data_IF_203202873331
#
_entry.id   IF_203202873331
#
_cell.length_a   1.000
_cell.length_b   1.000
_cell.length_c   1.000
_cell.angle_alpha   90.00
_cell.angle_beta   90.00
_cell.angle_gamma   90.00
#
_symmetry.space_group_name_H-M   'P 1'
#
loop_
_entity.id
_entity.type
_entity.pdbx_description
1 polymer ?
#
# COMPACT_ATOMS: atom_id res chain seq x y z
N UNK A 1 22.08 -35.78 -24.95
CA UNK A 1 20.86 -35.58 -24.20
C UNK A 1 21.45 -34.63 -23.08
N UNK A 2 21.27 -33.22 -23.10
CA UNK A 2 21.52 -31.86 -22.53
C UNK A 2 20.35 -31.19 -21.93
N UNK A 3 20.26 -31.78 -20.63
CA UNK A 3 18.62 -31.31 -20.03
C UNK A 3 19.03 -29.62 -19.67
N UNK A 4 18.31 -28.98 -20.27
CA UNK A 4 18.68 -27.29 -20.02
C UNK A 4 17.70 -26.77 -18.60
N UNK A 5 18.09 -26.25 -18.09
CA UNK A 5 17.72 -26.12 -16.68
C UNK A 5 16.68 -24.89 -16.56
N UNK A 6 15.61 -25.31 -16.39
CA UNK A 6 14.57 -24.26 -16.43
C UNK A 6 14.74 -23.68 -15.30
N UNK A 7 14.87 -22.35 -15.51
CA UNK A 7 15.33 -21.11 -14.21
C UNK A 7 13.79 -20.42 -13.84
N UNK A 8 13.20 -21.41 -13.11
CA UNK A 8 12.04 -20.66 -12.22
C UNK A 8 12.28 -19.33 -11.77
N UNK A 9 11.79 -18.30 -12.61
CA UNK A 9 11.65 -17.14 -12.09
C UNK A 9 10.58 -16.88 -10.95
N UNK A 10 10.98 -16.84 -9.86
CA UNK A 10 10.63 -16.76 -8.67
C UNK A 10 9.94 -14.81 -9.20
N UNK A 11 8.73 -14.78 -9.26
CA UNK A 11 8.00 -13.14 -8.90
C UNK A 11 8.62 -12.69 -7.57
N UNK A 12 9.39 -11.80 -7.82
CA UNK A 12 10.30 -10.51 -6.41
C UNK A 12 8.95 -10.44 -5.80
N UNK A 13 9.07 -10.00 -4.51
CA UNK A 13 8.21 -9.69 -3.64
C UNK A 13 7.54 -8.50 -4.04
N UNK A 14 6.92 -7.52 -4.02
CA UNK A 14 6.31 -6.22 -4.28
C UNK A 14 7.37 -5.27 -3.19
N UNK A 15 8.74 -4.86 -4.09
CA UNK A 15 8.95 -3.43 -2.88
C UNK A 15 8.26 -2.61 -1.89
N UNK A 16 8.57 -2.05 -1.16
CA UNK A 16 7.66 -1.61 -0.21
C UNK A 16 6.95 -0.24 -0.35
N UNK A 17 6.78 0.05 -1.48
CA UNK A 17 6.09 1.15 -2.50
C UNK A 17 4.75 1.25 -2.35
N UNK A 18 4.01 -0.28 -2.04
CA UNK A 18 2.29 0.08 -2.08
C UNK A 18 1.89 -0.59 -0.76
N UNK A 19 2.31 0.19 0.01
CA UNK A 19 2.05 0.06 1.38
C UNK A 19 2.02 1.02 1.79
N UNK A 20 2.42 2.33 0.99
CA UNK A 20 2.81 3.80 0.97
C UNK A 20 0.97 4.05 0.82
N UNK A 21 0.39 3.27 -0.18
CA UNK A 21 -0.45 3.64 -1.08
C UNK A 21 -2.26 3.92 0.09
N UNK A 22 -1.84 2.50 0.69
CA UNK A 22 -3.18 1.97 1.41
C UNK A 22 -3.21 2.28 3.08
N UNK A 23 -4.19 2.73 3.75
CA UNK A 23 -4.20 3.24 5.18
C UNK A 23 -5.39 2.20 5.47
N UNK A 24 -5.75 2.49 7.10
CA UNK A 24 -7.29 1.63 7.72
C UNK A 24 -7.84 3.00 8.18
N UNK A 25 -9.38 2.92 7.44
CA UNK A 25 -10.34 3.95 7.92
C UNK A 25 -10.43 4.09 9.61
N UNK A 26 -10.61 5.37 10.15
CA UNK A 26 -10.96 5.49 11.51
C UNK A 26 -12.44 5.10 11.95
N UNK A 27 -13.37 5.12 10.83
CA UNK A 27 -14.84 4.47 10.88
C UNK A 27 -15.11 3.90 10.82
N UNK A 28 -14.73 2.97 9.89
CA UNK A 28 -15.45 1.31 9.55
C UNK A 28 -13.69 0.54 9.82
N UNK A 29 -12.59 1.07 9.93
CA UNK A 29 -11.58 -0.15 10.19
C UNK A 29 -11.44 -1.03 8.89
N UNK A 30 -11.78 -0.86 7.99
CA UNK A 30 -11.56 -1.15 6.52
C UNK A 30 -9.90 -0.61 6.06
N UNK A 31 -8.74 -1.30 5.38
CA UNK A 31 -8.51 -0.96 4.54
C UNK A 31 -8.52 -0.44 3.10
N UNK A 32 -8.18 1.00 3.11
CA UNK A 32 -8.87 1.73 2.08
C UNK A 32 -7.44 2.62 1.59
N UNK A 33 -7.54 2.95 0.21
CA UNK A 33 -6.35 3.53 -0.56
C UNK A 33 -6.43 5.03 0.20
N UNK A 34 -5.08 5.59 0.23
CA UNK A 34 -4.79 7.11 0.51
C UNK A 34 -5.86 7.99 -0.40
N UNK A 35 -7.75 7.94 0.22
CA UNK A 35 -8.55 9.14 -0.23
C UNK A 35 -8.65 9.84 0.19
N UNK A 36 -9.58 11.06 -0.30
CA UNK A 36 -10.03 12.51 0.89
C UNK A 36 -11.24 11.29 1.79
N UNK A 37 -11.85 10.55 1.05
CA UNK A 37 -13.31 9.39 1.60
C UNK A 37 -13.01 8.28 1.31
N UNK A 38 -13.32 7.81 2.48
CA UNK A 38 -13.47 6.14 2.45
C UNK A 38 -14.69 5.24 1.86
N UNK A 39 -14.23 4.89 0.84
CA UNK A 39 -15.37 4.05 -0.19
C UNK A 39 -16.59 3.40 0.28
N UNK A 40 -16.31 2.90 2.09
CA UNK A 40 -16.92 2.39 2.02
C UNK A 40 -17.93 2.46 3.23
N UNK A 41 -17.46 3.52 3.78
CA UNK A 41 -18.27 4.36 4.84
C UNK A 41 -18.98 6.13 5.28
N UNK A 42 -18.09 6.94 4.02
CA UNK A 42 -18.36 7.87 3.62
C UNK A 42 -17.57 8.92 4.77
N UNK A 43 -16.76 8.28 5.47
CA UNK A 43 -15.79 8.96 6.63
C UNK A 43 -15.01 9.99 5.86
N UNK A 44 -14.38 11.02 5.88
CA UNK A 44 -13.37 11.54 6.28
C UNK A 44 -12.34 10.83 6.35
N UNK A 45 -11.28 10.73 5.01
CA UNK A 45 -9.90 10.32 5.70
C UNK A 45 -8.85 11.57 6.44
N UNK A 46 -8.65 11.63 7.04
CA UNK A 46 -7.79 12.89 7.11
C UNK A 46 -6.16 12.47 7.37
N UNK A 47 -5.57 12.83 5.99
CA UNK A 47 -4.12 12.84 5.78
C UNK A 47 -3.93 13.79 6.46
N UNK A 48 -3.34 13.49 7.67
CA UNK A 48 -1.59 13.94 8.56
C UNK A 48 -0.40 14.39 7.42
N UNK A 49 -0.90 15.91 7.29
CA UNK A 49 0.61 16.48 6.46
C UNK A 49 2.02 16.06 7.33
N UNK A 50 3.18 15.29 6.70
CA UNK A 50 4.38 14.92 7.50
C UNK A 50 4.54 16.49 8.30
N UNK A 51 4.97 16.07 9.29
CA UNK A 51 5.62 17.33 10.07
C UNK A 51 6.94 17.82 9.21
N UNK A 52 6.92 19.29 8.93
CA UNK A 52 8.05 19.76 8.46
C UNK A 52 9.46 19.73 9.47
N UNK A 53 9.92 18.41 9.11
CA UNK A 53 11.30 18.35 10.48
C UNK A 53 11.88 19.28 9.68
N UNK A 54 11.91 20.57 10.83
CA UNK A 54 13.26 21.46 10.86
C UNK A 54 14.61 20.91 10.88
N UNK A 55 15.42 21.08 9.68
CA UNK A 55 17.22 20.76 10.15
C UNK A 55 17.61 21.65 11.08
#
# INVERSE_FOLDING_TARGET
MTQEAVVEHQPEPPTEEVHEALMVCSGCSHIVPKTMVCIYCGNPILFTQPAKTSP
#
